data_IF_582734737008
#
_entry.id   IF_582734737008
#
_cell.length_a   1.000
_cell.length_b   1.000
_cell.length_c   1.000
_cell.angle_alpha   90.00
_cell.angle_beta   90.00
_cell.angle_gamma   90.00
#
_symmetry.space_group_name_H-M   'P 1'
#
loop_
_entity.id
_entity.type
_entity.pdbx_description
1 polymer ?
#
# COMPACT_ATOMS: atom_id res chain seq x y z
N UNK A 1 -12.84 7.85 19.51
CA UNK A 1 -12.76 9.79 20.43
C UNK A 1 -12.27 10.42 19.41
N UNK A 2 -11.94 9.96 18.08
CA UNK A 2 -11.61 10.84 16.84
C UNK A 2 -10.19 11.95 17.41
N UNK A 3 -9.43 11.53 17.88
CA UNK A 3 -7.89 11.96 18.66
C UNK A 3 -7.01 11.14 17.57
N UNK A 4 -6.02 11.56 17.31
CA UNK A 4 -4.59 11.23 16.85
C UNK A 4 -4.03 10.74 17.49
N UNK A 5 -3.62 9.88 17.50
CA UNK A 5 -2.80 8.44 18.62
C UNK A 5 -1.35 8.20 17.88
N UNK A 6 0.04 8.57 18.76
CA UNK A 6 1.29 8.08 18.47
C UNK A 6 1.72 6.82 18.62
N UNK A 7 1.15 6.08 19.53
CA UNK A 7 1.06 4.66 19.81
C UNK A 7 0.68 3.65 18.91
N UNK A 8 1.00 3.41 17.72
CA UNK A 8 0.83 2.47 16.84
C UNK A 8 0.61 1.45 17.42
N UNK A 9 1.11 0.65 18.70
CA UNK A 9 0.48 -0.50 19.14
C UNK A 9 -1.22 -0.73 20.41
N UNK A 10 -1.29 0.70 20.54
CA UNK A 10 -2.51 0.58 20.93
C UNK A 10 -3.64 0.94 19.78
N UNK A 11 -3.62 1.75 18.52
CA UNK A 11 -3.97 1.69 17.32
C UNK A 11 -4.22 0.64 16.80
N UNK A 12 -3.04 -0.40 17.00
CA UNK A 12 -3.08 -1.81 16.42
C UNK A 12 -4.07 -2.56 16.82
N UNK A 13 -4.21 -2.57 18.33
CA UNK A 13 -5.02 -3.25 19.08
C UNK A 13 -6.12 -3.23 19.17
N UNK A 14 -6.15 -1.43 18.96
CA UNK A 14 -8.14 -0.97 18.70
C UNK A 14 -8.40 -1.67 17.66
N UNK A 15 -7.55 -1.41 16.50
CA UNK A 15 -8.41 -2.34 14.85
C UNK A 15 -8.46 -3.20 15.17
N UNK A 16 -7.43 -4.42 15.74
CA UNK A 16 -7.47 -5.61 15.35
C UNK A 16 -8.81 -6.44 16.26
N UNK A 17 -9.03 -6.00 17.36
CA UNK A 17 -10.16 -6.11 18.57
C UNK A 17 -12.08 -5.31 18.05
N UNK A 18 -11.37 -4.32 16.73
CA UNK A 18 -12.97 -3.64 16.54
C UNK A 18 -13.08 -3.07 17.75
N UNK A 19 -12.26 -2.77 18.50
CA UNK A 19 -12.66 -1.57 19.38
C UNK A 19 -13.13 -0.21 19.46
N UNK A 20 -13.04 0.11 18.27
CA UNK A 20 -13.28 1.61 17.71
C UNK A 20 -11.77 2.49 17.15
N UNK A 21 -12.23 3.32 16.31
CA UNK A 21 -10.06 4.11 15.58
C UNK A 21 -10.39 3.19 14.77
N UNK A 22 -9.10 3.75 13.71
CA UNK A 22 -8.81 3.39 12.69
C UNK A 22 -7.79 4.54 12.17
N UNK A 23 -7.72 4.65 10.88
CA UNK A 23 -6.86 5.26 9.61
C UNK A 23 -7.92 6.29 9.46
N UNK A 24 -7.60 7.47 9.56
CA UNK A 24 -8.41 8.57 8.67
C UNK A 24 -8.18 8.54 7.11
N UNK A 25 -9.36 8.74 6.46
CA UNK A 25 -9.45 9.27 5.35
C UNK A 25 -8.78 10.66 4.70
N UNK A 26 -8.59 10.42 3.25
CA UNK A 26 -7.50 12.27 3.13
C UNK A 26 -8.68 12.51 3.17
N UNK A 27 -7.75 14.04 3.86
CA UNK A 27 -8.74 15.35 4.21
C UNK A 27 -8.69 14.92 5.65
N UNK A 28 -8.72 14.13 6.47
CA UNK A 28 -8.83 14.03 7.74
C UNK A 28 -10.03 14.09 8.56
N UNK A 29 -9.97 14.42 9.67
CA UNK A 29 -11.85 14.39 10.80
C UNK A 29 -12.60 15.43 9.86
N UNK A 30 -11.96 16.55 9.31
CA UNK A 30 -12.90 18.35 9.03
C UNK A 30 -13.16 17.97 7.79
N UNK A 31 -14.31 18.65 8.00
CA UNK A 31 -15.26 18.82 6.27
C UNK A 31 -14.60 20.11 5.40
N UNK A 32 -14.28 20.35 6.51
CA UNK A 32 -13.22 22.07 5.76
C UNK A 32 -12.27 21.57 5.13
N UNK A 33 -11.52 20.43 5.76
CA UNK A 33 -10.05 19.94 5.06
C UNK A 33 -10.43 18.81 4.44
N UNK A 34 -11.53 18.42 3.68
CA UNK A 34 -12.02 17.61 2.77
C UNK A 34 -12.24 16.22 3.05
N UNK A 35 -12.73 15.80 4.77
CA UNK A 35 -12.65 14.84 4.91
C UNK A 35 -14.24 13.89 3.80
N UNK A 36 -14.87 14.57 3.61
CA UNK A 36 -15.84 13.70 3.22
C UNK A 36 -15.64 13.23 1.65
N UNK A 37 -14.52 14.12 0.81
CA UNK A 37 -13.83 13.67 -0.32
C UNK A 37 -13.07 12.41 0.05
N UNK A 38 -12.65 12.33 0.76
CA UNK A 38 -11.64 11.37 1.27
C UNK A 38 -12.44 10.11 1.36
N UNK A 39 -13.03 10.11 2.02
CA UNK A 39 -14.55 9.24 2.48
C UNK A 39 -15.12 8.91 1.66
N UNK A 40 -15.61 9.91 0.36
CA UNK A 40 -15.88 9.18 -0.79
C UNK A 40 -15.05 8.25 -1.66
N UNK A 41 -13.64 8.43 -1.78
CA UNK A 41 -12.67 7.76 -2.71
C UNK A 41 -12.61 6.44 -1.89
N UNK A 42 -12.55 6.43 -0.51
CA UNK A 42 -12.84 4.94 0.12
C UNK A 42 -14.14 4.16 -0.13
N UNK A 43 -15.35 5.05 -0.20
CA UNK A 43 -16.34 4.13 -0.81
C UNK A 43 -16.99 3.48 -2.38
N UNK A 44 -15.56 4.30 -2.94
CA UNK A 44 -15.50 4.33 -4.63
C UNK A 44 -14.80 2.73 -4.35
N UNK A 45 -13.69 2.71 -3.65
CA UNK A 45 -12.95 1.56 -3.68
C UNK A 45 -13.98 0.62 -2.94
N UNK A 46 -14.69 0.57 -2.12
CA UNK A 46 -15.15 -0.36 -1.71
C UNK A 46 -16.75 -0.81 -2.51
N UNK A 47 -16.86 0.31 -3.74
CA UNK A 47 -17.84 -0.40 -4.39
C UNK A 47 -17.56 -1.01 -5.72
N UNK A 48 -16.09 -0.69 -6.33
CA UNK A 48 -15.33 -1.25 -7.42
C UNK A 48 -14.79 -2.58 -6.82
N UNK A 49 -14.11 -2.81 -5.46
CA UNK A 49 -13.60 -4.06 -5.05
C UNK A 49 -14.96 -4.97 -4.83
N UNK A 50 -15.38 -4.79 -3.51
CA UNK A 50 -16.50 -5.54 -3.06
C UNK A 50 -18.14 -5.72 -3.28
N UNK A 51 -18.42 -4.74 -3.69
CA UNK A 51 -19.53 -4.49 -3.93
C UNK A 51 -20.22 -5.32 -5.44
N UNK A 52 -19.43 -4.69 -6.46
CA UNK A 52 -19.51 -4.88 -7.71
C UNK A 52 -19.05 -6.92 -8.12
N UNK A 53 -18.02 -6.83 -7.21
CA UNK A 53 -17.53 -8.51 -7.06
C UNK A 53 -18.82 -9.30 -6.31
N UNK A 54 -19.39 -8.87 -5.62
CA UNK A 54 -20.58 -9.29 -4.69
C UNK A 54 -19.88 -10.25 -3.70
N UNK A 55 -18.30 -9.21 -3.17
CA UNK A 55 -17.82 -10.34 -2.12
C UNK A 55 -18.03 -9.56 -1.01
N UNK A 56 -17.12 -9.74 0.31
CA UNK A 56 -17.33 -9.14 1.54
C UNK A 56 -16.59 -7.56 1.39
N UNK A 57 -17.66 -6.94 2.21
CA UNK A 57 -17.05 -5.20 2.63
C UNK A 57 -15.81 -5.31 3.80
N UNK A 58 -15.23 -4.36 3.65
CA UNK A 58 -13.92 -4.26 4.67
C UNK A 58 -14.57 -3.90 5.82
N UNK A 59 -15.43 -3.78 6.45
CA UNK A 59 -16.12 -4.18 7.61
C UNK A 59 -16.19 -5.33 8.34
N UNK A 60 -16.62 -6.19 7.15
CA UNK A 60 -16.67 -7.77 7.54
C UNK A 60 -15.61 -8.58 6.83
N UNK A 61 -14.62 -7.69 6.37
CA UNK A 61 -13.32 -8.79 6.17
C UNK A 61 -12.77 -9.62 7.03
N UNK A 62 -12.46 -9.53 8.22
CA UNK A 62 -12.52 -10.67 9.47
C UNK A 62 -13.20 -11.06 10.34
N UNK A 63 -14.27 -11.60 9.64
CA UNK A 63 -15.67 -12.48 10.36
C UNK A 63 -14.91 -13.78 9.97
N UNK A 64 -15.56 -15.16 11.66
CA UNK A 64 -15.63 -16.03 11.63
C UNK A 64 -13.73 -16.68 11.33
N UNK A 65 -13.15 -15.83 11.79
CA UNK A 65 -11.85 -16.28 11.89
C UNK A 65 -10.76 -16.76 9.88
N UNK A 66 -12.13 -15.80 9.33
CA UNK A 66 -11.45 -15.94 7.78
C UNK A 66 -10.79 -14.25 7.43
N UNK A 67 -10.09 -14.59 6.16
CA UNK A 67 -9.63 -12.80 5.62
C UNK A 67 -10.28 -12.78 4.61
N UNK A 68 -11.16 -12.56 4.19
CA UNK A 68 -11.77 -12.21 2.78
C UNK A 68 -11.55 -10.94 2.35
N UNK A 69 -10.21 -10.58 1.31
CA UNK A 69 -10.10 -9.85 0.50
C UNK A 69 -10.17 -9.09 -1.15
N UNK A 70 -11.21 -8.50 -1.46
CA UNK A 70 -11.52 -7.96 -2.60
C UNK A 70 -10.38 -7.26 -3.51
N UNK A 71 -10.45 -7.43 -4.57
CA UNK A 71 -9.37 -6.47 -5.72
C UNK A 71 -10.11 -6.25 -7.09
N UNK A 72 -9.88 -5.49 -7.43
CA UNK A 72 -10.46 -4.49 -8.63
C UNK A 72 -9.10 -4.57 -9.13
N UNK A 73 -9.40 -4.82 -10.68
CA UNK A 73 -8.37 -4.52 -11.76
C UNK A 73 -9.04 -3.67 -12.70
N UNK A 74 -8.31 -2.60 -13.60
CA UNK A 74 -9.20 -2.01 -14.74
C UNK A 74 -7.96 -1.24 -15.48
N UNK A 75 -8.07 -2.14 -16.82
CA UNK A 75 -7.43 -1.61 -17.98
C UNK A 75 -8.52 -0.64 -18.69
N UNK A 76 -7.50 0.29 -19.31
CA UNK A 76 -8.24 1.27 -19.98
C UNK A 76 -7.63 1.60 -21.21
N UNK A 77 -7.80 0.98 -22.62
CA UNK A 77 -7.18 1.28 -23.82
C UNK A 77 -7.11 2.63 -24.13
N UNK A 78 -6.34 3.68 -24.00
CA UNK A 78 -6.57 5.35 -24.47
C UNK A 78 -6.73 5.47 -25.56
N UNK A 79 -6.56 4.80 -26.56
CA UNK A 79 -7.17 4.33 -27.90
C UNK A 79 -8.40 4.74 -28.36
N UNK A 80 -9.26 4.82 -27.19
CA UNK A 80 -10.70 4.76 -27.76
C UNK A 80 -11.23 6.47 -27.08
N UNK A 81 -10.53 6.79 -26.95
CA UNK A 81 -10.62 8.59 -26.60
C UNK A 81 -10.06 9.69 -27.97
N UNK A 82 -9.00 9.20 -28.35
CA UNK A 82 -8.01 9.52 -29.73
C UNK A 82 -6.22 9.07 -29.83
N UNK A 83 -5.79 9.86 -30.42
CA UNK A 83 -4.54 8.85 -31.07
C UNK A 83 -3.74 9.25 -29.26
N UNK A 84 -3.20 7.80 -29.14
CA UNK A 84 -2.43 7.20 -28.03
C UNK A 84 -1.14 8.64 -27.96
N UNK A 85 -0.61 8.88 -29.05
CA UNK A 85 0.54 9.31 -29.11
C UNK A 85 0.08 10.98 -28.95
N UNK A 86 -1.31 11.53 -29.06
CA UNK A 86 -1.19 13.17 -28.38
C UNK A 86 -1.68 12.79 -26.90
N UNK A 87 -2.67 11.38 -26.56
CA UNK A 87 -2.84 11.58 -25.19
C UNK A 87 -1.32 11.78 -24.70
N UNK A 88 0.03 11.01 -24.77
CA UNK A 88 0.88 10.69 -23.91
C UNK A 88 1.58 12.37 -24.08
N UNK A 89 1.83 13.04 -25.41
CA UNK A 89 2.51 14.00 -25.21
C UNK A 89 1.46 15.31 -24.36
N UNK A 90 0.18 15.38 -24.05
CA UNK A 90 -0.80 15.93 -23.78
C UNK A 90 -0.15 15.78 -22.07
N UNK A 91 0.03 14.45 -21.90
CA UNK A 91 -0.10 14.19 -20.26
C UNK A 91 1.42 14.36 -19.70
N UNK A 92 2.63 14.07 -21.09
CA UNK A 92 4.23 14.53 -20.80
C UNK A 92 3.98 15.89 -20.43
N UNK A 93 3.18 17.08 -20.91
CA UNK A 93 3.27 18.57 -20.94
C UNK A 93 2.53 19.03 -19.42
N UNK A 94 1.51 18.45 -18.85
CA UNK A 94 0.99 18.72 -17.83
C UNK A 94 1.84 17.77 -16.68
N UNK A 95 2.66 16.99 -16.87
CA UNK A 95 3.64 16.42 -15.67
C UNK A 95 4.93 17.47 -15.35
N UNK A 96 5.21 17.76 -16.76
CA UNK A 96 6.31 19.07 -16.95
C UNK A 96 5.99 20.11 -16.30
N UNK A 97 4.82 20.86 -16.66
CA UNK A 97 4.29 21.93 -16.09
C UNK A 97 4.26 21.94 -14.38
N UNK A 98 3.64 20.33 -13.79
CA UNK A 98 3.35 20.62 -12.60
C UNK A 98 5.31 20.55 -11.94
N UNK A 99 6.03 20.13 -12.36
CA UNK A 99 7.57 19.78 -12.10
C UNK A 99 8.02 21.40 -11.93
N UNK A 100 7.53 22.19 -12.75
CA UNK A 100 8.00 23.70 -12.88
C UNK A 100 7.17 24.40 -12.09
N UNK A 101 6.12 23.72 -11.70
CA UNK A 101 5.57 24.56 -10.86
C UNK A 101 6.09 25.05 -9.52
N UNK A 102 6.11 26.46 -8.65
CA UNK A 102 6.35 26.89 -7.60
C UNK A 102 6.81 25.74 -6.73
N UNK A 103 7.91 25.69 -5.67
CA UNK A 103 8.14 25.13 -4.87
C UNK A 103 7.56 25.02 -3.65
N UNK A 104 6.99 24.61 -2.57
CA UNK A 104 6.71 24.61 -1.31
C UNK A 104 8.17 25.26 -0.57
N UNK A 105 8.47 25.73 0.64
CA UNK A 105 9.45 25.82 1.19
C UNK A 105 10.07 24.65 2.10
N UNK A 106 11.58 24.82 1.49
CA UNK A 106 12.20 23.63 2.09
C UNK A 106 12.39 22.61 1.18
N UNK A 107 11.47 22.57 -0.61
CA UNK A 107 11.52 20.99 -0.87
C UNK A 107 12.28 21.23 -2.46
N UNK A 108 13.27 20.59 -2.83
CA UNK A 108 14.30 20.61 -3.75
C UNK A 108 13.78 20.47 -4.88
N UNK A 109 12.47 19.47 -5.10
CA UNK A 109 11.68 19.22 -6.06
C UNK A 109 10.27 19.19 -5.76
N UNK A 110 9.55 18.77 -6.92
CA UNK A 110 8.12 18.29 -7.21
C UNK A 110 8.24 17.04 -7.57
N UNK A 111 7.77 15.92 -6.97
CA UNK A 111 7.86 14.66 -7.87
C UNK A 111 6.30 14.75 -8.72
N UNK A 112 6.21 14.07 -9.14
CA UNK A 112 5.26 13.43 -10.40
C UNK A 112 4.93 11.76 -9.50
N UNK A 113 3.41 10.92 -9.89
CA UNK A 113 3.19 9.73 -9.40
C UNK A 113 4.02 9.03 -10.46
N UNK A 114 4.91 7.82 -9.16
CA UNK A 114 5.98 7.11 -10.26
C UNK A 114 7.68 7.16 -10.32
N UNK A 115 7.78 8.82 -9.80
CA UNK A 115 9.13 8.80 -9.92
C UNK A 115 9.78 8.25 -8.84
N UNK A 116 9.24 8.53 -7.53
CA UNK A 116 9.99 8.29 -6.35
C UNK A 116 10.42 6.81 -6.61
N UNK A 117 9.55 6.01 -7.12
CA UNK A 117 9.35 4.70 -7.05
C UNK A 117 10.25 3.93 -8.14
N UNK A 118 10.44 4.60 -9.14
CA UNK A 118 11.41 4.85 -10.23
C UNK A 118 12.68 5.16 -9.84
N UNK A 119 13.54 6.21 -9.27
CA UNK A 119 14.43 6.27 -8.63
C UNK A 119 14.74 5.45 -7.34
N UNK A 120 13.83 5.11 -6.98
CA UNK A 120 13.98 3.67 -5.44
C UNK A 120 14.19 2.19 -6.53
N UNK A 121 13.58 2.30 -7.55
CA UNK A 121 14.28 1.30 -8.21
C UNK A 121 15.43 1.49 -8.82
N UNK A 122 16.01 2.40 -9.44
CA UNK A 122 17.62 2.28 -10.10
C UNK A 122 18.63 2.31 -8.52
N UNK A 123 18.14 3.03 -7.25
CA UNK A 123 19.34 2.91 -6.44
C UNK A 123 19.14 1.31 -5.91
N UNK A 124 18.17 0.66 -5.93
CA UNK A 124 18.11 -0.80 -5.90
C UNK A 124 18.68 -1.88 -6.58
N UNK A 125 18.45 -1.62 -7.55
CA UNK A 125 19.26 -2.54 -8.74
C UNK A 125 20.53 -2.12 -8.43
N UNK A 126 21.26 -1.06 -8.25
CA UNK A 126 22.74 -1.05 -7.72
C UNK A 126 23.35 -1.24 -6.39
N UNK A 127 22.33 -1.17 -5.19
CA UNK A 127 22.97 -1.43 -3.68
C UNK A 127 21.96 -2.65 -3.57
N UNK A 128 21.15 -3.17 -4.26
CA UNK A 128 20.58 -4.53 -3.75
C UNK A 128 19.04 -3.95 -2.78
N UNK A 129 18.08 -4.56 -2.12
CA UNK A 129 17.00 -4.34 -1.59
C UNK A 129 17.36 -4.70 0.08
N UNK A 130 17.25 -3.55 0.91
CA UNK A 130 17.58 -3.97 2.03
C UNK A 130 15.62 -4.63 2.69
N UNK A 131 15.73 -6.00 3.20
CA UNK A 131 14.52 -6.12 3.82
C UNK A 131 14.42 -6.41 5.29
N UNK A 132 13.39 -5.61 5.84
CA UNK A 132 13.18 -5.88 7.69
C UNK A 132 13.30 -6.92 8.10
N UNK A 133 14.17 -6.87 8.71
CA UNK A 133 14.70 -8.26 10.00
C UNK A 133 13.17 -9.03 10.05
N UNK A 134 12.04 -8.39 10.66
CA UNK A 134 10.97 -9.55 10.67
C UNK A 134 10.28 -9.99 9.21
N UNK A 135 10.72 -9.51 8.24
CA UNK A 135 9.83 -9.97 6.61
C UNK A 135 10.89 -10.85 6.48
N UNK A 136 12.38 -11.04 6.64
CA UNK A 136 13.21 -12.31 6.52
C UNK A 136 13.20 -13.05 7.48
N UNK A 137 12.62 -13.13 8.50
CA UNK A 137 12.23 -13.60 9.54
C UNK A 137 11.09 -14.99 9.22
N UNK A 138 9.89 -14.28 8.99
CA UNK A 138 8.63 -15.00 8.48
C UNK A 138 9.04 -15.67 7.07
N UNK A 139 9.83 -15.28 6.04
CA UNK A 139 10.59 -16.07 4.44
C UNK A 139 11.08 -17.21 4.88
N UNK A 140 11.96 -17.13 6.23
CA UNK A 140 12.60 -18.48 6.38
C UNK A 140 11.69 -19.24 7.12
N UNK A 141 10.56 -19.02 8.07
CA UNK A 141 9.51 -19.55 8.48
C UNK A 141 8.75 -20.49 7.67
N UNK A 142 8.45 -19.15 6.20
CA UNK A 142 8.03 -20.48 4.91
C UNK A 142 8.79 -21.06 4.16
N UNK A 143 9.94 -20.75 3.90
CA UNK A 143 10.88 -21.86 3.61
C UNK A 143 10.52 -23.16 4.28
N UNK A 144 11.29 -23.21 5.75
CA UNK A 144 10.64 -24.20 6.86
C UNK A 144 9.46 -25.30 6.18
N UNK A 145 8.27 -24.56 6.32
CA UNK A 145 7.02 -25.01 6.14
C UNK A 145 6.81 -25.52 4.72
N UNK A 146 7.69 -24.86 3.87
CA UNK A 146 7.56 -25.64 2.23
C UNK A 146 8.70 -26.46 2.20
N UNK A 147 9.47 -26.91 3.39
CA UNK A 147 10.64 -27.63 2.77
C UNK A 147 11.57 -27.33 2.11
N UNK A 148 11.86 -26.15 2.10
CA UNK A 148 12.86 -25.63 0.73
C UNK A 148 14.43 -25.01 1.89
N UNK A 149 15.03 -24.98 1.20
CA UNK A 149 16.35 -24.39 1.65
C UNK A 149 16.76 -23.23 1.40
N UNK A 150 16.21 -22.65 2.61
CA UNK A 150 16.86 -21.35 3.31
C UNK A 150 18.11 -20.93 3.06
N UNK A 151 19.18 -21.27 3.23
CA UNK A 151 20.52 -20.50 3.04
C UNK A 151 20.55 -20.60 1.40
N UNK A 152 19.62 -21.31 0.30
CA UNK A 152 19.89 -21.46 -1.25
C UNK A 152 19.51 -20.27 -1.93
N UNK A 153 18.08 -20.28 -0.69
CA UNK A 153 17.24 -18.83 -1.58
C UNK A 153 17.16 -17.57 -0.94
N UNK A 154 17.81 -17.42 0.27
CA UNK A 154 17.52 -16.20 1.44
C UNK A 154 19.42 -16.17 1.68
N UNK A 155 20.21 -16.73 1.77
CA UNK A 155 21.75 -16.90 2.00
C UNK A 155 21.57 -17.37 3.55
N UNK A 156 22.82 -17.74 3.33
CA UNK A 156 23.41 -17.93 5.39
C UNK A 156 23.21 -17.05 6.34
N UNK A 157 23.35 -15.74 6.02
CA UNK A 157 22.50 -14.64 7.13
C UNK A 157 21.17 -14.92 7.53
N UNK A 158 20.61 -14.87 6.65
CA UNK A 158 18.94 -15.02 7.29
C UNK A 158 18.79 -16.42 7.04
N UNK A 159 19.30 -17.74 7.36
CA UNK A 159 19.51 -18.99 7.89
C UNK A 159 20.11 -19.06 9.50
N UNK A 160 20.52 -18.19 9.68
CA UNK A 160 21.34 -17.77 11.27
C UNK A 160 20.37 -16.97 12.24
N UNK A 161 18.91 -16.34 11.42
CA UNK A 161 18.36 -15.41 12.40
C UNK A 161 17.33 -16.20 13.24
N UNK A 162 17.19 -15.84 14.11
CA UNK A 162 16.06 -16.32 15.55
C UNK A 162 14.61 -16.90 15.02
N UNK A 163 14.56 -18.25 15.19
CA UNK A 163 12.93 -18.55 14.82
C UNK A 163 12.17 -17.65 15.48
N UNK A 164 11.26 -17.32 14.84
CA UNK A 164 9.72 -16.68 15.53
C UNK A 164 8.95 -18.21 15.25
N UNK A 165 8.37 -18.61 16.21
CA UNK A 165 7.56 -19.68 16.09
C UNK A 165 6.34 -18.43 15.70
N UNK A 166 5.70 -19.47 14.24
CA UNK A 166 4.63 -18.68 13.58
C UNK A 166 3.34 -19.20 14.12
N UNK A 167 2.44 -18.14 14.37
CA UNK A 167 1.13 -18.50 15.67
C UNK A 167 0.33 -18.67 14.06
N UNK A 168 0.77 -18.89 12.81
CA UNK A 168 -0.46 -19.07 12.11
C UNK A 168 -0.49 -20.58 11.78
N UNK A 169 -1.58 -21.18 12.86
CA UNK A 169 -2.52 -22.46 12.72
C UNK A 169 -3.23 -21.87 10.78
N UNK A 170 -2.78 -22.55 9.91
CA UNK A 170 -3.17 -22.64 8.84
C UNK A 170 -4.63 -23.37 8.81
#
# INVERSE_FOLDING_TARGET
SGKGSNNASEVLGNISASAGGGILPLGGLEEKTGSHKGYGYGMLCEIFTAILSMGVTSNHTYEDNKAEICHCFIAINPEIFGSSDDIKENLSKFLEELRQSPKADGAERIYTHGEKEYFAYLDRMEKGLEIDVNTVTEMVDLCETLDMNVEEYLGADAASLPRKKSEYVM
#
